data_IF_799882155647
#
_entry.id   IF_799882155647
#
_cell.length_a   1.000
_cell.length_b   1.000
_cell.length_c   1.000
_cell.angle_alpha   90.00
_cell.angle_beta   90.00
_cell.angle_gamma   90.00
#
_symmetry.space_group_name_H-M   'P 1'
#
loop_
_entity.id
_entity.type
_entity.pdbx_description
1 polymer ?
#
# COMPACT_ATOMS: atom_id res chain seq x y z
N UNK A 1 23.85 3.97 8.97
CA UNK A 1 22.50 3.90 9.00
C UNK A 1 22.94 2.20 8.12
N UNK A 2 22.64 0.75 8.86
CA UNK A 2 22.76 -0.42 7.82
C UNK A 2 21.50 -0.43 7.13
N UNK A 3 21.88 -1.46 5.92
CA UNK A 3 20.56 -1.37 4.85
C UNK A 3 19.63 -1.89 5.65
N UNK A 4 19.46 -2.84 6.63
CA UNK A 4 18.47 -3.45 6.91
C UNK A 4 17.47 -2.21 7.92
N UNK A 5 17.77 -1.54 8.80
CA UNK A 5 17.33 0.07 8.73
C UNK A 5 16.54 0.84 7.82
N UNK A 6 17.81 0.89 6.55
CA UNK A 6 16.94 1.40 5.41
C UNK A 6 16.10 0.53 4.96
N UNK A 7 16.09 -0.42 5.00
CA UNK A 7 14.70 -1.18 4.07
C UNK A 7 13.71 -0.69 5.27
N UNK A 8 13.72 -1.03 6.46
CA UNK A 8 12.31 -1.07 7.44
C UNK A 8 11.83 0.58 7.39
N UNK A 9 12.76 1.46 7.07
CA UNK A 9 12.23 3.13 7.31
C UNK A 9 11.42 3.11 6.02
N UNK A 10 12.03 2.98 4.95
CA UNK A 10 11.44 2.81 3.56
C UNK A 10 10.25 2.14 3.04
N UNK A 11 10.16 0.84 4.07
CA UNK A 11 8.59 0.44 4.49
C UNK A 11 7.92 0.99 4.80
N UNK A 12 8.20 2.14 5.48
CA UNK A 12 7.37 2.55 6.33
C UNK A 12 6.70 1.76 7.69
N UNK A 13 7.70 1.02 8.54
CA UNK A 13 7.48 0.24 9.34
C UNK A 13 8.18 0.94 10.64
N UNK A 14 9.01 1.79 10.51
CA UNK A 14 9.47 2.02 12.23
C UNK A 14 9.20 3.69 12.15
N UNK A 15 8.89 4.40 11.06
CA UNK A 15 8.66 5.86 11.06
C UNK A 15 7.29 5.67 9.54
N UNK A 16 6.52 5.79 10.17
CA UNK A 16 5.20 6.26 9.00
C UNK A 16 4.93 7.24 8.81
N UNK A 17 5.57 8.07 7.74
CA UNK A 17 4.99 9.31 7.11
C UNK A 17 3.86 9.35 6.45
N UNK A 18 3.25 8.69 5.88
CA UNK A 18 1.68 8.24 5.31
C UNK A 18 0.61 8.63 6.36
N UNK A 19 -0.31 9.30 6.10
CA UNK A 19 -2.05 9.00 6.27
C UNK A 19 -2.77 8.59 5.51
N UNK A 20 -2.25 8.88 4.48
CA UNK A 20 -3.67 8.80 3.19
C UNK A 20 -3.21 6.98 2.77
N UNK A 21 -3.97 6.47 2.35
CA UNK A 21 -3.99 5.20 1.83
C UNK A 21 -3.66 4.95 0.53
N UNK A 22 -3.67 5.98 -0.75
CA UNK A 22 -3.26 6.36 -1.94
C UNK A 22 -1.36 6.54 -1.70
N UNK A 23 -1.43 7.41 -1.13
CA UNK A 23 0.01 7.54 -0.93
C UNK A 23 0.86 7.09 -0.56
N UNK A 24 0.72 5.94 0.51
CA UNK A 24 1.27 4.76 0.66
C UNK A 24 1.72 4.20 -0.21
N UNK A 25 0.19 3.62 -0.62
CA UNK A 25 0.60 2.86 -2.11
C UNK A 25 1.17 2.80 -3.14
N UNK A 26 1.16 4.23 -3.68
CA UNK A 26 1.77 4.68 -4.52
C UNK A 26 3.67 4.79 -4.14
N UNK A 27 4.10 5.11 -3.25
CA UNK A 27 5.61 5.18 -2.70
C UNK A 27 5.52 3.40 -2.66
N UNK A 28 5.22 2.48 -2.50
CA UNK A 28 5.50 1.23 -2.26
C UNK A 28 5.63 0.78 -3.98
N UNK A 29 4.80 1.43 -4.84
CA UNK A 29 4.57 1.13 -6.47
C UNK A 29 4.10 -0.13 -6.51
N UNK A 30 3.82 -1.07 -5.61
CA UNK A 30 2.40 -1.63 -5.67
C UNK A 30 2.62 -3.13 -4.37
N UNK A 31 1.67 -3.67 -3.91
CA UNK A 31 1.64 -3.92 -2.32
C UNK A 31 1.02 -5.89 -3.47
N UNK A 32 1.44 -6.59 -3.14
CA UNK A 32 0.39 -8.10 -3.20
C UNK A 32 -0.77 -8.05 -2.65
N UNK A 33 -1.93 -8.46 -3.33
CA UNK A 33 -3.33 -8.07 -3.26
C UNK A 33 -3.77 -9.40 -3.42
N UNK A 34 -3.67 -10.98 -2.84
CA UNK A 34 -4.14 -12.20 -3.13
C UNK A 34 -5.22 -12.38 -2.52
N UNK A 35 -5.18 -11.53 -1.29
CA UNK A 35 -5.74 -12.30 -0.25
C UNK A 35 -6.33 -10.64 0.72
N UNK A 36 -7.60 -10.49 0.43
CA UNK A 36 -8.11 -9.35 0.55
C UNK A 36 -7.77 -8.66 2.32
N UNK A 37 -8.23 -9.84 3.18
CA UNK A 37 -7.76 -8.98 4.26
C UNK A 37 -6.52 -9.17 4.79
N UNK A 38 -5.05 -9.40 4.02
CA UNK A 38 -3.60 -9.24 4.24
C UNK A 38 -3.37 -8.11 3.70
N UNK A 39 -3.84 -7.85 2.16
CA UNK A 39 -3.55 -6.37 1.88
C UNK A 39 -3.98 -5.25 2.36
N UNK A 40 -5.42 -5.27 3.21
CA UNK A 40 -5.47 -4.50 3.76
C UNK A 40 -4.81 -4.12 5.10
N UNK A 41 -4.45 -5.34 5.74
CA UNK A 41 -3.57 -5.21 6.92
C UNK A 41 -1.61 -5.04 6.59
N UNK A 42 -1.40 -5.12 5.47
CA UNK A 42 -0.36 -4.74 5.09
C UNK A 42 -0.06 -3.07 4.30
N UNK A 43 -0.73 -3.08 4.09
CA UNK A 43 -1.16 -1.14 3.89
C UNK A 43 -1.46 -0.28 5.49
N UNK A 44 -2.14 -1.27 6.25
CA UNK A 44 -2.70 -0.24 7.17
C UNK A 44 -1.31 -0.46 8.62
N UNK A 45 -0.58 -1.64 8.55
CA UNK A 45 0.38 -1.36 9.28
C UNK A 45 1.60 -0.39 9.00
N UNK A 46 1.73 0.00 7.43
CA UNK A 46 2.48 1.09 7.26
C UNK A 46 2.17 2.51 7.40
N UNK A 47 1.02 2.83 7.48
CA UNK A 47 0.46 4.19 8.11
C UNK A 47 0.43 4.36 9.27
N UNK A 48 0.08 5.72 9.72
CA UNK A 48 0.68 6.16 10.66
C UNK A 48 -0.73 6.77 11.52
N UNK A 49 -1.70 6.58 10.82
CA UNK A 49 -3.28 6.37 11.33
C UNK A 49 -4.15 5.02 10.53
N UNK A 50 -3.97 3.85 11.10
CA UNK A 50 -4.33 3.07 10.27
C UNK A 50 -6.06 2.89 10.45
N UNK A 51 -6.96 3.37 8.77
CA UNK A 51 -7.92 3.88 8.98
C UNK A 51 -8.96 2.92 7.96
N UNK A 52 -10.39 1.57 8.43
CA UNK A 52 -10.57 0.96 7.83
C UNK A 52 -11.97 1.30 6.87
N UNK A 53 -12.37 2.64 7.12
CA UNK A 53 -12.98 3.52 6.61
C UNK A 53 -12.40 3.80 5.09
N UNK A 54 -11.31 4.72 5.36
CA UNK A 54 -10.30 5.35 4.54
C UNK A 54 -9.61 4.82 3.53
N UNK A 55 -9.46 3.38 3.91
CA UNK A 55 -9.19 2.32 2.93
C UNK A 55 -10.18 1.99 1.77
N UNK A 56 -11.69 1.36 2.33
CA UNK A 56 -12.48 1.61 1.64
C UNK A 56 -12.81 2.54 0.77
N UNK A 57 -12.90 3.67 1.26
CA UNK A 57 -12.93 5.01 0.50
C UNK A 57 -12.07 5.25 -0.66
N UNK A 58 -11.03 5.05 -0.48
CA UNK A 58 -9.66 4.93 -1.33
C UNK A 58 -9.99 3.62 -2.63
N UNK A 59 -10.27 2.15 -2.09
CA UNK A 59 -10.75 1.42 -3.40
C UNK A 59 -12.08 1.72 -4.02
N UNK A 60 -12.72 2.07 -3.28
CA UNK A 60 -14.09 2.16 -4.16
C UNK A 60 -13.89 3.19 -4.50
N UNK A 61 -13.63 4.66 -4.45
CA UNK A 61 -13.31 5.63 -5.38
C UNK A 61 -11.75 5.47 -6.50
N UNK A 62 -11.65 4.25 -6.22
CA UNK A 62 -10.69 3.67 -7.40
C UNK A 62 -9.62 4.27 -7.26
N UNK A 63 -9.09 5.15 -6.30
CA UNK A 63 -7.72 5.53 -6.23
C UNK A 63 -6.79 4.68 -6.03
N UNK A 64 -6.63 3.58 -5.43
CA UNK A 64 -6.61 2.32 -5.27
C UNK A 64 -6.56 0.85 -6.17
N UNK A 65 -6.01 0.63 -7.21
CA UNK A 65 -6.97 -0.46 -8.13
C UNK A 65 -5.94 -1.54 -7.93
N UNK A 66 -6.83 -2.74 -7.95
CA UNK A 66 -6.26 -4.43 -7.64
C UNK A 66 -6.37 -5.11 -8.98
N UNK A 67 -5.49 -5.21 -9.60
CA UNK A 67 -5.47 -5.92 -10.87
C UNK A 67 -4.11 -7.12 -10.85
N UNK A 68 -4.28 -7.76 -11.94
CA UNK A 68 -3.08 -8.67 -12.35
C UNK A 68 -1.89 -7.73 -12.52
N UNK A 69 -0.70 -8.07 -12.55
CA UNK A 69 0.73 -7.44 -12.90
C UNK A 69 1.93 -8.02 -12.22
N UNK A 70 2.54 -7.78 -12.06
CA UNK A 70 4.42 -8.72 -11.57
C UNK A 70 3.80 -10.47 -11.48
N UNK A 71 4.18 -10.96 -11.94
CA UNK A 71 4.36 -12.30 -11.62
C UNK A 71 2.60 -12.90 -12.21
N UNK A 72 1.99 -12.24 -12.93
CA UNK A 72 0.55 -12.42 -13.01
C UNK A 72 -0.10 -12.87 -11.92
N UNK A 73 0.20 -12.03 -10.70
CA UNK A 73 -0.68 -11.99 -9.40
C UNK A 73 -1.36 -10.96 -9.16
N UNK A 74 -2.19 -10.71 -8.17
CA UNK A 74 -3.15 -9.79 -7.39
C UNK A 74 -1.93 -8.75 -6.74
N UNK A 75 -1.86 -7.49 -7.40
CA UNK A 75 -1.22 -6.37 -6.74
C UNK A 75 -2.39 -5.24 -6.40
N UNK A 76 -2.31 -4.36 -5.92
CA UNK A 76 -2.82 -3.16 -5.02
C UNK A 76 -1.77 -2.44 -5.65
N UNK A 77 -2.21 -1.44 -6.42
CA UNK A 77 -1.48 -0.28 -7.12
C UNK A 77 -2.63 1.47 -7.11
N UNK A 78 -1.66 2.44 -7.07
CA UNK A 78 -2.08 3.31 -7.26
C UNK A 78 -2.37 3.33 -8.57
N UNK A 79 -4.07 4.14 -8.94
CA UNK A 79 -4.36 4.13 -10.17
C UNK A 79 -3.95 5.29 -11.62
N UNK A 80 -2.93 6.19 -10.76
CA UNK A 80 -2.24 6.71 -12.00
C UNK A 80 -1.16 6.33 -12.16
N UNK A 81 -0.43 4.94 -11.79
CA UNK A 81 1.02 4.02 -11.97
C UNK A 81 0.06 3.31 -13.17
N UNK A 82 -0.97 2.99 -13.52
CA UNK A 82 -1.74 1.88 -14.64
C UNK A 82 -1.63 3.13 -15.92
N UNK A 83 -1.77 4.38 -15.82
CA UNK A 83 -2.14 5.22 -17.29
C UNK A 83 -1.84 6.51 -16.79
#
# INVERSE_FOLDING_TARGET
MDISHIRLLNQQLVSSRFTDVHDLVAWMGMVQAQEYKMMRWAVGMRLREPSMRAFREAYDAGRIVRTHLFRCTWQLVAAEDLG
#
